data_IF_607358361626
#
_entry.id   IF_607358361626
#
_cell.length_a   1.000
_cell.length_b   1.000
_cell.length_c   1.000
_cell.angle_alpha   90.00
_cell.angle_beta   90.00
_cell.angle_gamma   90.00
#
_symmetry.space_group_name_H-M   'P 1'
#
loop_
_entity.id
_entity.type
_entity.pdbx_description
1 polymer ?
#
# COMPACT_ATOMS: atom_id res chain seq x y z
N UNK A 1 -12.45 -7.13 0.03
CA UNK A 1 -14.15 -6.75 -0.06
C UNK A 1 -14.53 -7.15 -0.75
N UNK A 2 -15.79 -7.83 -0.49
CA UNK A 2 -17.39 -7.99 -1.28
C UNK A 2 -18.00 -6.60 -1.34
N UNK A 3 -18.63 -6.34 -2.56
CA UNK A 3 -19.71 -5.43 -2.96
C UNK A 3 -20.86 -5.83 -3.48
N UNK A 4 -22.22 -5.85 -4.01
CA UNK A 4 -22.99 -5.77 -4.57
C UNK A 4 -23.68 -4.21 -5.36
N UNK A 5 -23.62 -4.13 -6.79
CA UNK A 5 -24.61 -3.12 -7.15
C UNK A 5 -25.42 -3.40 -8.55
N UNK A 6 -26.38 -2.36 -7.91
CA UNK A 6 -27.37 -2.00 -8.89
C UNK A 6 -27.59 -0.92 -10.06
N UNK A 7 -27.24 -1.34 -11.39
CA UNK A 7 -27.43 -0.12 -12.49
C UNK A 7 -28.48 -0.13 -13.07
N UNK A 8 -28.72 1.21 -13.27
CA UNK A 8 -29.81 1.60 -14.68
C UNK A 8 -29.56 1.40 -16.07
N UNK A 9 -30.00 1.11 -17.03
CA UNK A 9 -29.43 1.32 -17.96
C UNK A 9 -28.97 2.98 -18.61
N UNK A 10 -28.27 2.76 -19.44
CA UNK A 10 -27.30 3.73 -19.83
C UNK A 10 -26.36 4.65 -18.44
N UNK A 11 -26.17 3.90 -17.38
CA UNK A 11 -25.63 4.36 -16.45
C UNK A 11 -24.10 4.17 -16.81
N UNK A 12 -23.43 5.02 -16.45
CA UNK A 12 -21.64 5.41 -17.03
C UNK A 12 -21.12 5.93 -15.35
N UNK A 13 -19.60 5.16 -15.52
CA UNK A 13 -18.71 5.15 -14.88
C UNK A 13 -17.86 6.03 -15.81
N UNK A 14 -17.47 7.15 -15.56
CA UNK A 14 -16.02 7.52 -16.30
C UNK A 14 -14.74 7.02 -15.93
N UNK A 15 -13.54 7.03 -16.71
CA UNK A 15 -12.16 6.75 -16.65
C UNK A 15 -12.10 6.66 -15.34
N UNK A 16 -11.14 5.63 -14.58
CA UNK A 16 -11.17 5.62 -13.41
C UNK A 16 -10.29 4.40 -12.97
N UNK A 17 -9.18 4.62 -12.02
CA UNK A 17 -8.33 3.50 -12.00
C UNK A 17 -9.25 2.94 -10.09
N UNK A 18 -9.35 1.99 -9.82
CA UNK A 18 -9.44 0.96 -8.49
C UNK A 18 -8.33 1.84 -7.11
N UNK A 19 -9.39 2.27 -6.48
CA UNK A 19 -8.30 2.87 -5.57
C UNK A 19 -7.24 1.79 -4.81
N UNK A 20 -6.37 1.91 -3.78
CA UNK A 20 -5.60 1.47 -3.57
C UNK A 20 -4.23 0.36 -3.74
N UNK A 21 -4.40 0.75 -5.33
CA UNK A 21 -4.23 -0.40 -6.40
C UNK A 21 -4.41 -1.93 -5.77
N UNK A 22 -6.09 -2.28 -5.79
CA UNK A 22 -6.37 -3.45 -5.96
C UNK A 22 -6.75 -3.75 -6.92
N UNK A 23 -6.98 -5.30 -7.22
CA UNK A 23 -7.73 -5.85 -8.11
C UNK A 23 -9.17 -6.23 -8.48
N UNK A 24 -9.58 -6.16 -9.24
CA UNK A 24 -11.26 -6.15 -9.05
C UNK A 24 -11.96 -7.68 -9.85
N UNK A 25 -12.79 -8.55 -9.13
CA UNK A 25 -13.72 -9.30 -9.60
C UNK A 25 -15.02 -8.95 -9.45
N UNK A 26 -15.82 -9.02 -10.64
CA UNK A 26 -16.82 -8.67 -11.24
C UNK A 26 -17.82 -10.29 -11.54
N UNK A 27 -18.98 -10.45 -11.45
CA UNK A 27 -20.13 -11.13 -11.51
C UNK A 27 -21.16 -10.34 -12.07
N UNK A 28 -21.93 -10.67 -13.35
CA UNK A 28 -22.98 -9.82 -13.64
C UNK A 28 -23.71 -10.80 -13.43
N UNK A 29 -24.75 -10.76 -12.38
CA UNK A 29 -25.78 -11.96 -11.93
C UNK A 29 -27.13 -11.64 -12.91
N UNK A 30 -27.32 -10.40 -13.74
CA UNK A 30 -28.50 -10.43 -14.46
C UNK A 30 -28.02 -8.65 -15.22
N UNK A 31 -28.82 -8.52 -15.97
CA UNK A 31 -28.48 -7.22 -16.93
C UNK A 31 -27.43 -7.36 -18.22
N UNK A 32 -26.96 -6.58 -18.05
CA UNK A 32 -25.76 -6.26 -19.50
C UNK A 32 -24.37 -5.01 -18.63
N UNK A 33 -23.23 -5.13 -19.23
CA UNK A 33 -22.71 -3.91 -18.79
C UNK A 33 -21.32 -4.10 -20.07
N UNK A 34 -20.92 -2.92 -20.53
CA UNK A 34 -19.33 -2.91 -21.20
C UNK A 34 -18.44 -2.36 -20.18
N UNK A 35 -17.35 -3.28 -20.18
CA UNK A 35 -16.11 -2.95 -19.24
C UNK A 35 -15.32 -2.37 -20.27
N UNK A 36 -14.63 -1.37 -20.64
CA UNK A 36 -13.80 -0.71 -21.21
C UNK A 36 -12.56 -0.58 -20.92
N UNK A 37 -11.22 -1.13 -21.34
CA UNK A 37 -9.98 -0.91 -20.79
C UNK A 37 -9.77 0.14 -21.26
N UNK A 38 -8.67 0.81 -21.16
CA UNK A 38 -7.35 1.65 -21.38
C UNK A 38 -5.92 0.98 -21.97
N UNK A 39 -5.85 1.09 -22.93
CA UNK A 39 -4.69 0.83 -23.82
C UNK A 39 -3.55 1.53 -23.85
N UNK A 40 -2.14 1.18 -23.55
CA UNK A 40 -0.90 2.20 -23.81
C UNK A 40 -0.52 2.68 -25.30
N UNK A 41 -0.27 3.41 -26.02
CA UNK A 41 0.24 3.52 -26.98
C UNK A 41 1.81 3.56 -26.90
N UNK A 42 2.54 2.93 -27.58
CA UNK A 42 4.07 3.19 -27.61
C UNK A 42 4.31 4.56 -27.18
N UNK A 43 5.21 4.30 -26.09
CA UNK A 43 6.31 5.64 -25.60
C UNK A 43 5.79 6.39 -24.38
N UNK A 44 4.33 5.61 -23.67
CA UNK A 44 3.87 6.34 -22.09
C UNK A 44 3.40 5.05 -21.68
N UNK A 45 4.38 4.65 -20.64
CA UNK A 45 3.67 3.36 -19.83
C UNK A 45 2.90 3.99 -18.79
N UNK A 46 1.84 2.74 -18.22
CA UNK A 46 1.08 3.71 -17.00
C UNK A 46 2.36 3.47 -15.53
N UNK A 47 3.40 3.22 -16.05
CA UNK A 47 4.90 3.30 -15.36
C UNK A 47 4.80 4.70 -14.88
N UNK A 48 4.90 5.39 -15.80
CA UNK A 48 5.52 6.64 -15.94
C UNK A 48 4.90 7.64 -14.88
N UNK A 49 5.40 8.14 -14.13
CA UNK A 49 4.06 9.44 -13.18
C UNK A 49 3.52 10.58 -13.91
N UNK A 50 4.10 10.75 -15.52
CA UNK A 50 3.71 11.62 -16.06
C UNK A 50 2.11 11.13 -16.84
N UNK A 51 1.66 9.81 -16.99
CA UNK A 51 0.72 9.02 -17.76
C UNK A 51 -0.46 9.99 -17.61
N UNK A 52 -0.80 10.14 -16.17
CA UNK A 52 -2.35 11.14 -15.81
C UNK A 52 -2.16 12.70 -15.99
N UNK A 53 -0.83 12.95 -16.11
CA UNK A 53 -0.64 14.63 -16.14
C UNK A 53 -0.44 15.50 -17.79
N UNK A 54 -0.39 14.36 -18.63
CA UNK A 54 -0.08 15.11 -20.00
C UNK A 54 -1.51 16.06 -20.23
N UNK A 55 -1.55 16.89 -20.81
CA UNK A 55 -2.85 17.67 -21.88
C UNK A 55 -3.87 16.99 -22.34
N UNK A 56 -3.06 15.71 -23.11
CA UNK A 56 -4.09 15.14 -23.43
C UNK A 56 -4.63 13.47 -22.68
N UNK A 57 -4.84 13.30 -21.69
CA UNK A 57 -5.34 12.95 -20.94
C UNK A 57 -6.49 13.35 -20.49
N UNK A 58 -7.69 12.52 -20.46
CA UNK A 58 -9.34 13.08 -20.43
C UNK A 58 -9.77 11.87 -19.60
N UNK A 59 -10.47 12.43 -18.99
CA UNK A 59 -11.85 11.09 -18.40
C UNK A 59 -12.50 11.36 -18.71
N UNK A 60 -13.52 11.87 -20.08
CA UNK A 60 -14.66 12.14 -20.32
C UNK A 60 -14.54 12.02 -21.99
N UNK A 61 -13.73 12.18 -22.42
CA UNK A 61 -13.47 12.51 -23.69
C UNK A 61 -11.79 11.41 -24.15
N UNK A 62 -12.04 10.96 -25.81
CA UNK A 62 -10.41 10.06 -26.10
C UNK A 62 -10.15 11.39 -27.55
N UNK A 63 -9.05 12.06 -27.38
CA UNK A 63 -8.33 12.71 -28.51
C UNK A 63 -8.06 12.56 -29.49
N UNK A 64 -7.55 12.82 -30.60
CA UNK A 64 -7.27 12.09 -31.92
C UNK A 64 -5.06 11.94 -30.91
N UNK A 65 -5.10 12.96 -30.87
CA UNK A 65 -3.60 13.31 -29.94
C UNK A 65 -3.62 12.46 -28.68
N UNK A 66 -4.53 11.48 -28.46
CA UNK A 66 -3.89 10.67 -26.84
C UNK A 66 -3.09 9.59 -27.76
N UNK A 67 -2.30 9.64 -26.29
CA UNK A 67 -1.18 8.29 -26.21
C UNK A 67 -2.00 6.89 -25.45
N UNK A 68 -3.08 6.70 -25.40
CA UNK A 68 -4.36 5.75 -25.53
C UNK A 68 -5.01 5.49 -26.51
N UNK A 69 -5.83 4.01 -25.92
CA UNK A 69 -7.48 3.72 -26.53
C UNK A 69 -7.85 2.92 -25.94
N UNK A 70 -8.91 2.61 -25.77
CA UNK A 70 -9.71 1.60 -25.45
C UNK A 70 -10.52 0.33 -26.25
N UNK A 71 -10.00 -1.16 -25.28
CA UNK A 71 -10.55 -2.53 -25.31
C UNK A 71 -11.73 -2.22 -25.12
N UNK A 72 -13.01 -2.65 -24.89
CA UNK A 72 -14.22 -2.74 -24.43
C UNK A 72 -14.91 -4.33 -24.77
N UNK A 73 -15.09 -4.75 -23.59
CA UNK A 73 -15.56 -5.89 -23.00
C UNK A 73 -17.25 -6.02 -22.72
N UNK A 74 -18.49 -6.55 -23.63
CA UNK A 74 -19.36 -6.93 -23.04
C UNK A 74 -19.55 -8.08 -22.37
N UNK A 75 -20.45 -7.87 -21.04
CA UNK A 75 -20.28 -8.74 -20.14
C UNK A 75 -21.91 -9.08 -20.14
N UNK A 76 -22.40 -10.02 -20.08
CA UNK A 76 -23.48 -10.76 -20.12
C UNK A 76 -24.11 -11.46 -18.62
N UNK A 77 -25.25 -11.96 -18.43
CA UNK A 77 -25.29 -12.84 -17.43
C UNK A 77 -24.44 -13.63 -17.04
N UNK A 78 -24.38 -14.06 -16.26
CA UNK A 78 -22.98 -14.86 -15.78
C UNK A 78 -21.60 -14.77 -16.06
N UNK A 79 -21.06 -13.41 -16.76
CA UNK A 79 -20.14 -13.73 -17.41
C UNK A 79 -19.30 -13.00 -15.94
N UNK A 80 -17.86 -13.40 -15.78
CA UNK A 80 -17.17 -12.86 -14.81
C UNK A 80 -15.94 -12.45 -15.32
N UNK A 81 -15.47 -11.38 -14.62
CA UNK A 81 -14.20 -10.28 -15.10
C UNK A 81 -13.35 -10.51 -13.96
N UNK A 82 -12.40 -10.82 -14.31
CA UNK A 82 -10.96 -10.42 -12.97
C UNK A 82 -10.03 -9.32 -13.83
N UNK A 83 -9.76 -8.32 -13.26
CA UNK A 83 -9.14 -7.17 -13.25
C UNK A 83 -7.75 -6.71 -12.56
N UNK A 84 -7.35 -6.54 -13.46
CA UNK A 84 -5.79 -6.26 -12.77
C UNK A 84 -5.81 -5.34 -12.40
N UNK A 85 -4.93 -5.35 -11.04
CA UNK A 85 -4.48 -3.82 -10.28
C UNK A 85 -3.92 -2.47 -11.58
N UNK A 86 -4.35 -1.10 -11.19
CA UNK A 86 -4.34 -0.38 -11.88
C UNK A 86 -4.46 -0.25 -13.17
N UNK A 87 -4.95 -0.99 -13.62
CA UNK A 87 -6.24 -0.53 -15.07
C UNK A 87 -7.28 0.40 -15.00
N UNK A 88 -6.83 1.21 -15.77
CA UNK A 88 -7.73 2.12 -15.91
C UNK A 88 -9.39 1.94 -16.69
N UNK A 89 -9.78 2.07 -16.47
CA UNK A 89 -11.17 2.03 -17.13
C UNK A 89 -12.70 2.63 -17.07
N UNK A 90 -13.45 2.33 -17.98
CA UNK A 90 -15.30 3.10 -18.15
C UNK A 90 -15.87 1.64 -17.86
N UNK A 91 -16.81 2.12 -17.43
CA UNK A 91 -18.30 1.29 -17.04
C UNK A 91 -19.46 1.74 -18.25
N UNK A 92 -20.24 1.51 -18.57
CA UNK A 92 -21.45 1.16 -19.22
C UNK A 92 -22.02 0.79 -19.43
N UNK A 93 -23.30 0.84 -18.76
CA UNK A 93 -24.61 -0.32 -18.61
C UNK A 93 -25.59 -0.01 -19.56
N UNK A 94 -25.65 -1.06 -20.65
CA UNK A 94 -26.54 -1.21 -21.73
C UNK A 94 -27.55 -1.75 -21.98
N UNK A 95 -28.17 -2.13 -20.35
CA UNK A 95 -29.18 -2.63 -19.75
C UNK A 95 -28.91 -2.15 -18.49
N UNK A 96 -30.33 -2.38 -17.62
CA UNK A 96 -30.11 -2.76 -16.23
C UNK A 96 -29.61 -3.90 -15.40
N UNK A 97 -29.01 -3.81 -14.83
CA UNK A 97 -28.04 -4.75 -14.60
C UNK A 97 -27.39 -4.66 -12.80
N UNK A 98 -27.59 -6.18 -12.34
CA UNK A 98 -27.54 -6.42 -10.62
C UNK A 98 -25.51 -6.91 -11.06
N UNK A 99 -24.80 -6.74 -10.28
CA UNK A 99 -23.13 -7.35 -10.19
C UNK A 99 -23.05 -7.74 -9.23
N UNK A 100 -22.51 -8.55 -8.94
CA UNK A 100 -21.58 -8.71 -8.01
C UNK A 100 -20.10 -8.69 -7.81
N UNK A 101 -19.39 -8.70 -6.83
CA UNK A 101 -18.24 -8.37 -7.10
C UNK A 101 -16.78 -7.98 -5.56
N UNK A 102 -15.98 -7.78 -5.87
CA UNK A 102 -14.76 -7.62 -4.79
C UNK A 102 -13.75 -7.17 -5.22
N UNK A 103 -12.57 -6.44 -4.32
CA UNK A 103 -11.50 -6.18 -4.44
C UNK A 103 -10.58 -7.09 -3.63
N UNK A 104 -9.25 -7.21 -4.08
CA UNK A 104 -8.25 -8.34 -3.59
C UNK A 104 -6.98 -7.65 -3.61
N UNK A 105 -5.60 -7.84 -3.24
CA UNK A 105 -4.43 -7.79 -3.84
C UNK A 105 -4.25 -9.13 -4.16
N UNK A 106 -3.00 -9.44 -5.00
CA UNK A 106 -2.22 -10.39 -5.64
C UNK A 106 -0.97 -10.43 -5.22
N UNK A 107 -0.72 -11.40 -4.82
CA UNK A 107 1.09 -11.56 -4.66
C UNK A 107 2.39 -11.86 -5.78
N UNK A 108 1.38 -11.96 -6.93
CA UNK A 108 2.49 -12.10 -8.25
C UNK A 108 1.61 -10.72 -8.91
N UNK A 109 1.04 -9.40 -7.88
CA UNK A 109 0.62 -8.55 -8.72
C UNK A 109 0.87 -7.01 -8.27
N UNK A 110 2.23 -7.00 -7.30
CA UNK A 110 2.59 -6.02 -6.23
C UNK A 110 3.27 -4.87 -6.91
N UNK A 111 3.49 -5.33 -7.89
CA UNK A 111 4.26 -4.16 -8.94
C UNK A 111 2.79 -3.29 -9.13
N UNK A 112 2.06 -4.01 -10.25
CA UNK A 112 0.95 -3.18 -10.74
C UNK A 112 -0.11 -2.44 -9.73
N UNK A 113 -0.03 -3.36 -8.17
CA UNK A 113 -0.56 -2.42 -6.61
C UNK A 113 0.09 -1.38 -6.67
N UNK A 114 1.56 -1.50 -6.56
CA UNK A 114 2.28 -0.28 -6.14
C UNK A 114 2.11 0.65 -7.05
N UNK A 115 1.94 1.11 -8.00
CA UNK A 115 1.90 1.46 -9.40
C UNK A 115 0.36 2.29 -8.96
N UNK A 116 -0.59 1.48 -8.87
CA UNK A 116 -2.39 1.96 -8.87
C UNK A 116 -2.06 3.10 -7.94
N UNK A 117 -1.28 2.09 -6.82
CA UNK A 117 -1.94 3.02 -5.28
C UNK A 117 -0.99 4.04 -5.26
N UNK A 118 -0.24 4.17 -5.74
CA UNK A 118 1.17 5.81 -6.26
C UNK A 118 0.15 6.38 -6.72
N UNK A 119 -0.73 6.28 -8.30
CA UNK A 119 -1.36 7.22 -9.01
C UNK A 119 -2.43 7.04 -8.31
N UNK A 120 -3.17 6.48 -7.41
CA UNK A 120 -4.43 6.53 -6.63
C UNK A 120 -3.90 7.81 -5.39
N UNK A 121 -3.12 7.73 -4.75
CA UNK A 121 -2.45 8.51 -3.65
C UNK A 121 -2.23 10.34 -4.08
N UNK A 122 -1.17 9.91 -5.41
CA UNK A 122 -1.17 11.47 -5.90
C UNK A 122 -2.47 12.34 -6.51
N UNK A 123 -2.72 11.64 -7.00
CA UNK A 123 -4.53 12.50 -7.74
C UNK A 123 -5.37 12.25 -6.87
N UNK A 124 -5.76 11.25 -6.20
CA UNK A 124 -6.84 11.01 -5.44
C UNK A 124 -7.98 11.14 -5.80
N UNK A 125 -8.95 12.35 -6.29
CA UNK A 125 -10.81 12.12 -6.36
C UNK A 125 -10.62 12.47 -7.69
N UNK A 126 -9.21 12.61 -8.43
CA UNK A 126 -9.11 12.71 -9.85
C UNK A 126 -9.38 11.40 -10.62
N UNK A 127 -8.42 10.42 -10.32
CA UNK A 127 -8.47 9.32 -10.51
C UNK A 127 -9.25 8.24 -9.94
N UNK A 128 -9.73 8.45 -8.62
CA UNK A 128 -10.73 7.14 -7.80
C UNK A 128 -12.25 7.96 -7.65
N UNK A 129 -13.08 6.99 -7.38
CA UNK A 129 -14.37 7.03 -7.08
C UNK A 129 -14.20 6.91 -5.40
N UNK A 130 -13.66 5.49 -5.02
CA UNK A 130 -14.00 5.14 -3.53
C UNK A 130 -12.47 5.00 -2.97
N UNK A 131 -12.41 5.12 -1.28
CA UNK A 131 -11.39 4.51 -0.37
C UNK A 131 -11.69 3.37 0.31
N UNK A 132 -11.27 2.88 0.55
CA UNK A 132 -10.70 1.73 1.37
C UNK A 132 -9.79 1.59 2.29
N UNK A 133 -10.12 0.74 3.82
CA UNK A 133 -9.42 0.70 4.65
C UNK A 133 -8.53 -0.62 4.19
N UNK A 134 -7.79 -0.92 3.19
CA UNK A 134 -7.29 -2.25 3.07
C UNK A 134 -5.66 -2.34 3.33
N UNK A 135 -4.81 -1.01 3.95
CA UNK A 135 -4.09 -1.05 4.23
C UNK A 135 -3.29 -1.86 5.50
N UNK A 136 -4.39 -2.34 6.03
CA UNK A 136 -4.14 -3.85 7.10
C UNK A 136 -3.75 -4.84 6.35
N UNK A 137 -4.09 -4.79 4.99
CA UNK A 137 -3.88 -6.65 3.90
C UNK A 137 -2.59 -5.96 3.97
N UNK A 138 -2.19 -5.39 3.51
CA UNK A 138 -0.68 -5.23 2.99
C UNK A 138 0.57 -5.71 4.11
N UNK A 139 0.11 -4.56 5.64
CA UNK A 139 0.90 -5.28 6.61
C UNK A 139 0.43 -6.59 6.53
N UNK A 140 -0.71 -7.18 6.60
CA UNK A 140 -0.83 -8.55 7.04
C UNK A 140 0.24 -9.54 5.89
N UNK A 141 0.25 -9.11 4.81
CA UNK A 141 0.77 -10.34 3.09
C UNK A 141 2.39 -9.89 3.88
N UNK A 142 2.67 -8.78 4.33
CA UNK A 142 3.95 -8.67 4.43
C UNK A 142 4.53 -9.86 5.60
N UNK A 143 3.98 -10.09 6.97
CA UNK A 143 4.38 -10.69 7.83
C UNK A 143 3.98 -12.29 7.38
N UNK A 144 2.81 -12.49 6.60
CA UNK A 144 2.52 -13.67 5.64
C UNK A 144 4.22 -14.24 5.10
N UNK A 145 4.47 -13.21 4.14
CA UNK A 145 5.97 -13.49 3.48
C UNK A 145 6.78 -13.57 4.40
N UNK A 146 7.07 -12.86 5.40
CA UNK A 146 8.16 -13.50 6.27
C UNK A 146 8.07 -14.41 7.02
N UNK A 147 6.75 -14.59 7.39
CA UNK A 147 6.33 -16.31 8.00
C UNK A 147 7.09 -17.21 6.94
N UNK A 148 6.26 -17.31 5.67
CA UNK A 148 6.87 -18.31 4.55
C UNK A 148 7.94 -18.35 3.70
N UNK A 149 8.83 -17.38 3.63
CA UNK A 149 10.13 -17.02 3.13
C UNK A 149 11.33 -17.42 3.88
N UNK A 150 11.42 -16.64 4.86
CA UNK A 150 12.10 -16.52 6.39
C UNK A 150 12.17 -17.65 7.50
N UNK A 151 10.81 -17.75 7.83
CA UNK A 151 10.70 -18.99 9.21
C UNK A 151 10.79 -20.04 8.94
N UNK A 152 10.17 -21.03 7.45
CA UNK A 152 9.68 -22.17 7.38
C UNK A 152 8.17 -21.94 7.34
N UNK A 153 7.48 -21.43 8.27
CA UNK A 153 6.46 -21.94 8.74
C UNK A 153 5.13 -22.12 7.49
N UNK A 154 5.80 -21.98 6.35
CA UNK A 154 4.71 -22.47 5.52
C UNK A 154 5.64 -23.99 4.32
N UNK A 155 5.60 -25.11 4.87
CA UNK A 155 6.14 -26.39 3.88
C UNK A 155 5.93 -26.15 2.17
N UNK A 156 7.03 -25.77 1.49
CA UNK A 156 7.13 -25.63 0.48
C UNK A 156 6.80 -27.61 0.03
N UNK A 157 6.42 -27.88 -1.61
CA UNK A 157 6.55 -29.40 -1.34
C UNK A 157 7.39 -29.89 -1.25
N UNK A 158 7.48 -31.29 -0.62
CA UNK A 158 8.17 -32.20 -0.76
C UNK A 158 9.29 -32.38 -0.38
N UNK A 159 9.77 -31.02 0.40
CA UNK A 159 10.74 -30.89 1.54
C UNK A 159 10.80 -32.11 2.77
N UNK A 160 11.38 -32.76 3.05
CA UNK A 160 11.18 -33.45 3.78
C UNK A 160 11.58 -32.88 5.44
N UNK A 161 10.99 -32.09 5.98
CA UNK A 161 10.89 -31.39 7.60
C UNK A 161 11.34 -32.83 8.29
N UNK A 162 12.68 -32.99 8.86
CA UNK A 162 13.28 -33.98 9.00
C UNK A 162 13.17 -33.37 10.98
N UNK A 163 12.13 -33.32 11.08
CA UNK A 163 11.54 -32.67 12.64
C UNK A 163 12.69 -34.06 13.53
N UNK A 164 13.14 -34.02 14.60
CA UNK A 164 13.87 -34.83 15.12
C UNK A 164 13.30 -35.94 16.11
N UNK A 165 11.92 -35.56 16.32
CA UNK A 165 10.80 -36.13 16.71
C UNK A 165 10.46 -36.75 16.51
N UNK A 166 9.99 -37.31 14.95
CA UNK A 166 8.56 -38.01 14.35
C UNK A 166 9.22 -38.66 13.16
N UNK A 167 9.67 -39.75 13.48
CA UNK A 167 9.99 -41.29 12.49
C UNK A 167 8.93 -41.68 11.61
N UNK A 168 8.40 -40.46 11.21
CA UNK A 168 7.20 -40.40 10.28
C UNK A 168 7.07 -39.77 9.18
N UNK A 169 8.18 -40.39 8.01
CA UNK A 169 7.78 -39.79 7.14
C UNK A 169 6.42 -39.90 6.01
N UNK A 170 5.47 -38.67 6.56
CA UNK A 170 4.23 -38.26 5.66
C UNK A 170 4.43 -37.22 4.55
N UNK A 171 4.44 -37.58 3.15
CA UNK A 171 4.36 -36.61 2.46
C UNK A 171 3.65 -35.21 2.16
N UNK A 172 4.59 -34.23 3.12
CA UNK A 172 3.65 -33.54 3.09
C UNK A 172 2.49 -32.84 1.93
N UNK A 173 1.53 -32.95 1.68
CA UNK A 173 0.69 -31.89 0.57
C UNK A 173 1.12 -30.40 0.98
N UNK A 174 1.32 -30.48 -0.39
CA UNK A 174 1.95 -28.68 -0.28
C UNK A 174 0.60 -27.58 0.17
N UNK A 175 1.26 -27.18 1.65
CA UNK A 175 0.38 -25.52 1.89
C UNK A 175 -0.16 -25.12 1.06
N UNK A 176 -1.60 -25.02 1.17
CA UNK A 176 -2.20 -24.21 -0.61
C UNK A 176 -1.94 -22.65 -0.23
N UNK A 177 -1.51 -22.21 0.97
CA UNK A 177 -0.65 -21.15 1.22
C UNK A 177 0.77 -20.78 0.21
N UNK A 178 1.42 -21.68 0.34
CA UNK A 178 2.64 -21.65 -0.36
C UNK A 178 2.20 -20.81 -1.76
N UNK A 179 1.10 -21.65 -2.41
CA UNK A 179 0.56 -20.36 -4.07
C UNK A 179 0.75 -19.59 -3.87
N UNK A 180 0.48 -18.20 -2.50
CA UNK A 180 0.01 -16.95 -2.43
C UNK A 180 1.55 -16.35 -1.93
N UNK A 181 2.65 -17.36 -1.58
CA UNK A 181 4.20 -16.49 -1.50
C UNK A 181 4.22 -15.83 -3.04
N UNK A 182 5.33 -15.01 -3.16
CA UNK A 182 5.96 -14.47 -4.32
C UNK A 182 6.63 -15.71 -4.66
N UNK A 183 7.11 -15.61 -6.14
CA UNK A 183 8.33 -16.51 -6.25
C UNK A 183 9.38 -15.57 -6.33
N UNK A 184 10.14 -15.85 -5.86
CA UNK A 184 11.67 -15.00 -5.32
C UNK A 184 12.55 -15.66 -6.14
N UNK A 185 12.48 -17.07 -6.81
CA UNK A 185 13.56 -17.67 -7.76
C UNK A 185 13.61 -17.36 -8.80
N UNK A 186 12.53 -15.63 -9.26
CA UNK A 186 12.69 -15.10 -10.73
C UNK A 186 12.81 -13.59 -9.80
N UNK A 187 13.15 -12.79 -11.10
CA UNK A 187 13.37 -11.57 -10.67
C UNK A 187 11.88 -11.09 -10.91
N UNK A 188 10.90 -11.74 -11.25
CA UNK A 188 9.27 -10.64 -11.57
C UNK A 188 8.92 -10.99 -9.80
N UNK A 189 8.93 -12.24 -9.16
CA UNK A 189 8.15 -12.29 -7.99
C UNK A 189 9.01 -11.70 -6.70
N UNK A 190 10.23 -11.75 -7.52
CA UNK A 190 11.44 -10.60 -6.51
C UNK A 190 11.00 -9.10 -6.33
N UNK A 191 10.57 -8.99 -7.61
CA UNK A 191 10.14 -7.69 -7.67
C UNK A 191 8.84 -7.02 -7.28
N UNK A 192 7.75 -8.39 -7.28
CA UNK A 192 6.40 -8.74 -6.66
C UNK A 192 6.97 -8.17 -5.27
N UNK A 193 7.38 -9.01 -4.30
CA UNK A 193 8.01 -9.01 -3.10
C UNK A 193 8.34 -7.61 -2.38
N UNK A 194 9.56 -6.86 -3.33
CA UNK A 194 10.05 -5.66 -3.04
C UNK A 194 8.91 -4.41 -3.19
N UNK A 195 8.07 -4.73 -4.36
CA UNK A 195 7.17 -3.38 -4.34
C UNK A 195 5.75 -3.59 -3.29
N UNK A 196 5.76 -4.93 -2.65
CA UNK A 196 5.19 -5.11 -1.05
C UNK A 196 5.90 -4.51 -0.12
N UNK A 197 7.13 -4.48 0.29
CA UNK A 197 7.94 -3.79 1.07
C UNK A 197 7.75 -2.24 0.57
N UNK A 198 8.55 -1.68 -0.14
CA UNK A 198 8.34 -0.05 -0.68
C UNK A 198 6.64 0.14 -0.51
N UNK A 199 5.41 0.02 -0.51
CA UNK A 199 4.21 0.18 -0.02
C UNK A 199 4.14 0.08 1.53
N UNK A 200 4.68 -0.82 2.45
CA UNK A 200 4.80 -0.82 3.43
C UNK A 200 5.61 -0.22 4.65
N UNK A 201 6.88 -0.12 3.60
CA UNK A 201 8.03 0.97 4.32
C UNK A 201 7.64 2.34 4.85
N UNK A 202 6.61 2.62 2.92
CA UNK A 202 5.72 4.09 2.89
C UNK A 202 4.37 4.05 3.63
N UNK A 203 4.29 3.08 4.08
CA UNK A 203 2.65 3.07 4.93
C UNK A 203 1.96 4.12 5.44
N UNK A 204 2.68 5.08 5.72
CA UNK A 204 2.71 6.09 6.98
C UNK A 204 2.92 7.29 5.66
N UNK A 205 3.47 7.67 4.37
CA UNK A 205 3.73 8.39 3.55
C UNK A 205 2.53 8.45 2.81
N UNK A 206 2.05 7.14 2.40
CA UNK A 206 0.42 6.90 1.18
C UNK A 206 -0.24 7.06 1.86
N UNK A 207 -1.17 7.36 3.21
CA UNK A 207 -1.64 7.33 3.84
C UNK A 207 -2.47 8.77 4.19
N UNK A 208 -3.32 9.29 3.45
CA UNK A 208 -4.17 10.58 3.95
C UNK A 208 -4.26 11.07 5.27
N UNK A 209 -4.20 10.46 6.23
CA UNK A 209 -4.76 10.34 7.65
C UNK A 209 -3.57 11.12 8.15
N UNK A 210 -2.24 10.22 7.41
CA UNK A 210 -0.82 10.99 8.03
C UNK A 210 -1.27 12.36 8.18
N UNK A 211 -1.70 13.32 6.73
CA UNK A 211 -1.78 14.47 6.70
C UNK A 211 -2.71 15.58 7.46
N UNK A 212 -3.22 14.94 8.05
CA UNK A 212 -4.82 15.57 9.14
C UNK A 212 -4.76 15.53 9.89
N UNK A 213 -4.95 16.41 11.05
CA UNK A 213 -5.19 16.56 12.32
C UNK A 213 -6.76 15.50 12.37
N UNK A 214 -6.57 15.24 13.41
CA UNK A 214 -7.73 15.02 14.53
C UNK A 214 -8.97 16.10 13.98
N UNK A 215 -9.84 15.47 13.90
CA UNK A 215 -11.19 16.12 13.48
C UNK A 215 -10.98 17.45 12.20
N UNK A 216 -10.25 17.38 11.46
CA UNK A 216 -9.84 17.79 10.58
C UNK A 216 -10.29 17.38 9.48
N UNK A 217 -11.70 18.04 8.57
CA UNK A 217 -12.13 17.73 7.55
C UNK A 217 -11.41 17.36 6.28
N UNK A 218 -11.75 16.32 5.21
CA UNK A 218 -10.92 16.77 4.03
C UNK A 218 -11.18 17.48 3.54
N UNK A 219 -9.89 18.17 2.67
CA UNK A 219 -9.91 19.51 1.73
C UNK A 219 -9.86 20.75 2.68
N UNK A 220 -10.01 20.62 3.90
CA UNK A 220 -10.25 22.05 5.23
C UNK A 220 -8.70 22.51 5.06
N UNK A 221 -8.70 23.62 5.44
CA UNK A 221 -7.26 24.16 5.76
C UNK A 221 -7.01 23.91 7.33
N UNK A 222 -6.34 23.27 7.67
CA UNK A 222 -6.30 23.38 9.93
C UNK A 222 -6.52 24.74 9.74
N UNK A 223 -7.33 24.71 11.24
CA UNK A 223 -7.36 26.23 11.81
C UNK A 223 -6.24 25.95 12.94
N UNK A 224 -6.32 27.01 13.65
CA UNK A 224 -5.03 27.20 14.89
C UNK A 224 -4.67 26.09 15.72
N UNK A 225 -5.58 25.22 16.28
CA UNK A 225 -5.23 24.06 17.13
C UNK A 225 -5.25 22.62 16.13
N UNK A 226 -5.49 22.37 15.76
CA UNK A 226 -5.41 21.42 14.46
C UNK A 226 -3.70 21.55 13.60
N UNK A 227 -3.57 22.78 13.42
CA UNK A 227 -2.09 22.83 13.14
C UNK A 227 -0.88 22.66 14.11
N UNK A 228 -1.30 22.97 15.39
CA UNK A 228 -0.45 22.37 16.62
C UNK A 228 -0.25 21.05 16.84
N UNK A 229 -1.93 20.55 16.56
CA UNK A 229 -1.38 18.72 16.45
C UNK A 229 -0.85 18.45 15.47
N UNK A 230 -0.99 19.07 13.87
CA UNK A 230 -0.41 18.00 13.33
C UNK A 230 1.23 18.53 12.96
N UNK A 231 2.02 19.76 13.65
CA UNK A 231 2.88 20.21 14.05
C UNK A 231 3.78 19.31 15.21
N UNK A 232 2.97 18.81 15.95
CA UNK A 232 3.20 17.50 16.86
C UNK A 232 3.35 15.80 16.61
N UNK A 233 2.92 15.82 14.98
CA UNK A 233 2.63 14.98 14.31
C UNK A 233 1.42 13.93 15.17
N UNK A 234 0.84 14.52 15.75
CA UNK A 234 -0.65 14.19 16.43
C UNK A 234 -1.44 14.06 15.52
N UNK A 235 -1.71 13.17 14.24
CA UNK A 235 -2.90 12.83 13.12
C UNK A 235 -3.97 12.16 12.83
N UNK A 236 -4.67 11.85 12.35
CA UNK A 236 -5.82 10.61 11.96
C UNK A 236 -5.67 9.26 12.60
N UNK A 237 -4.13 9.32 12.35
CA UNK A 237 -3.88 7.53 12.40
C UNK A 237 -3.64 7.43 14.20
N UNK A 238 -5.24 6.47 14.41
CA UNK A 238 -4.63 5.68 15.94
C UNK A 238 -3.91 5.26 15.98
N UNK A 239 -3.09 5.49 17.42
CA UNK A 239 -1.98 4.74 18.41
C UNK A 239 -1.84 3.50 18.06
N UNK A 240 -2.79 2.19 18.09
CA UNK A 240 -2.51 0.87 18.35
C UNK A 240 -2.29 0.49 16.45
N UNK A 241 -2.64 1.07 15.38
CA UNK A 241 -2.61 1.54 13.77
C UNK A 241 -1.57 1.90 13.69
N UNK A 242 -0.82 2.82 14.40
CA UNK A 242 0.43 3.53 13.93
C UNK A 242 1.51 2.43 14.69
N UNK A 243 1.08 1.92 15.81
CA UNK A 243 2.35 0.62 16.11
C UNK A 243 2.49 -0.26 15.44
N UNK A 244 1.12 -0.80 15.01
CA UNK A 244 1.06 -2.25 13.76
C UNK A 244 1.77 -1.64 11.96
N UNK A 245 2.01 -0.27 11.59
CA UNK A 245 2.93 0.20 10.78
C UNK A 245 4.00 0.45 11.22
N UNK A 246 4.71 0.86 12.34
CA UNK A 246 5.86 0.14 12.72
C UNK A 246 6.31 -1.08 12.82
N UNK A 247 5.74 -1.99 13.09
CA UNK A 247 5.90 -3.26 13.29
C UNK A 247 6.26 -4.05 11.90
N UNK A 248 5.15 -3.55 11.27
CA UNK A 248 5.37 -4.11 9.25
C UNK A 248 6.05 -3.16 9.14
N UNK A 249 6.47 -2.13 9.26
CA UNK A 249 7.65 -1.56 8.82
C UNK A 249 8.60 -2.21 9.42
N UNK A 250 9.43 -2.90 10.31
CA UNK A 250 10.72 -3.44 10.54
C UNK A 250 10.57 -4.71 9.72
N UNK A 251 9.34 -5.22 9.84
CA UNK A 251 9.56 -6.91 8.93
C UNK A 251 9.23 -6.49 7.05
N UNK A 252 9.07 -5.72 6.89
CA UNK A 252 9.46 -5.17 5.76
C UNK A 252 11.28 -5.32 5.52
N UNK A 253 11.79 -4.33 6.48
CA UNK A 253 13.52 -3.91 6.23
C UNK A 253 13.98 -5.16 6.70
N UNK A 254 13.61 -6.05 7.12
CA UNK A 254 13.90 -7.56 7.44
C UNK A 254 13.94 -8.28 6.33
N UNK A 255 12.64 -8.50 5.49
CA UNK A 255 13.04 -8.70 3.86
C UNK A 255 13.73 -7.99 3.14
N UNK A 256 14.16 -6.53 2.90
CA UNK A 256 14.62 -6.12 2.48
C UNK A 256 16.31 -6.51 2.15
N UNK A 257 16.48 -6.16 3.38
CA UNK A 257 17.66 -6.88 3.88
C UNK A 257 18.45 -8.41 3.84
N UNK A 258 17.61 -9.08 3.97
CA UNK A 258 17.55 -10.23 3.35
C UNK A 258 17.99 -10.45 2.15
N UNK A 259 17.28 -9.73 1.20
CA UNK A 259 17.47 -9.67 -0.23
C UNK A 259 18.72 -8.92 -0.28
N UNK A 260 19.47 -8.24 0.15
CA UNK A 260 20.46 -7.16 0.32
C UNK A 260 21.79 -8.90 0.69
N UNK A 261 21.80 -9.27 1.47
CA UNK A 261 22.43 -9.94 2.31
C UNK A 261 22.69 -11.51 1.28
N UNK A 262 21.61 -12.00 1.05
CA UNK A 262 21.60 -13.24 0.56
C UNK A 262 21.30 -13.34 -0.81
N UNK A 263 21.48 -12.39 -1.44
CA UNK A 263 21.31 -12.81 -3.26
C UNK A 263 22.19 -11.96 -3.64
N UNK A 264 22.84 -12.32 -5.16
CA UNK A 264 23.54 -11.51 -6.31
C UNK A 264 22.49 -11.00 -7.13
N UNK A 265 22.31 -10.09 -7.66
CA UNK A 265 21.15 -9.43 -8.43
C UNK A 265 22.28 -9.40 -9.63
N UNK A 266 22.01 -9.71 -10.94
CA UNK A 266 22.78 -9.50 -12.11
C UNK A 266 21.51 -8.56 -13.03
N UNK A 267 22.00 -7.81 -13.49
CA UNK A 267 20.98 -6.60 -14.66
C UNK A 267 21.49 -6.85 -15.66
N UNK A 268 21.56 -5.86 -16.77
CA UNK A 268 22.01 -5.54 -18.05
C UNK A 268 23.45 -5.58 -18.54
N UNK A 269 23.51 -6.32 -19.28
CA UNK A 269 24.55 -6.76 -19.65
C UNK A 269 25.71 -7.80 -18.79
N UNK A 270 25.18 -8.44 -17.57
CA UNK A 270 25.84 -9.43 -16.80
C UNK A 270 26.53 -8.47 -15.43
N UNK A 271 26.02 -7.04 -15.82
CA UNK A 271 26.36 -6.14 -14.39
C UNK A 271 25.75 -6.63 -13.48
N UNK A 272 26.75 -7.02 -11.78
CA UNK A 272 25.89 -7.10 -10.77
C UNK A 272 25.43 -5.65 -10.20
N UNK A 273 24.18 -5.63 -9.93
CA UNK A 273 24.07 -4.37 -9.12
C UNK A 273 23.59 -4.66 -7.74
N UNK A 274 24.40 -3.75 -7.47
CA UNK A 274 24.71 -3.09 -5.74
C UNK A 274 24.03 -2.51 -5.70
N UNK A 275 22.86 -3.43 -4.31
CA UNK A 275 21.73 -3.24 -3.56
C UNK A 275 20.55 -2.54 -4.37
N UNK A 276 20.38 -3.37 -5.06
CA UNK A 276 19.22 -3.40 -6.32
C UNK A 276 17.64 -2.77 -4.93
N UNK A 277 17.62 -3.43 -3.89
CA UNK A 277 16.37 -3.24 -3.38
C UNK A 277 16.40 -1.73 -2.71
N UNK A 278 17.64 -1.25 -2.16
CA UNK A 278 17.55 0.34 -1.71
C UNK A 278 17.47 0.94 -2.99
N UNK A 279 18.67 0.87 -3.75
CA UNK A 279 18.08 1.88 -5.48
C UNK A 279 16.40 1.78 -6.02
N UNK A 280 16.12 0.46 -5.85
CA UNK A 280 14.23 0.25 -6.14
C UNK A 280 13.71 1.19 -5.38
N UNK A 281 13.75 1.35 -3.66
CA UNK A 281 13.19 2.01 -2.97
C UNK A 281 12.96 3.43 -2.89
N UNK A 282 14.61 3.96 -3.37
CA UNK A 282 14.80 5.88 -3.62
C UNK A 282 14.58 5.74 -4.87
N UNK A 283 14.47 5.30 -6.10
CA UNK A 283 13.67 5.54 -7.22
C UNK A 283 12.17 5.82 -7.03
N UNK A 284 11.46 4.84 -6.41
CA UNK A 284 9.67 4.80 -5.93
C UNK A 284 9.55 6.22 -5.14
N UNK A 285 10.63 6.54 -4.40
CA UNK A 285 10.19 7.76 -3.39
C UNK A 285 10.79 8.76 -3.83
N UNK A 286 11.42 9.37 -4.72
CA UNK A 286 12.09 10.16 -5.61
C UNK A 286 10.55 10.39 -6.51
N UNK A 287 10.41 9.56 -7.65
CA UNK A 287 9.34 9.41 -8.69
C UNK A 287 8.21 10.12 -7.95
N UNK A 288 7.86 9.40 -6.54
CA UNK A 288 6.78 9.86 -5.51
C UNK A 288 6.20 11.37 -5.79
N UNK A 289 7.70 11.95 -4.97
CA UNK A 289 7.84 13.55 -4.66
C UNK A 289 7.77 14.01 -6.12
N UNK A 290 7.95 13.89 -7.25
CA UNK A 290 8.14 14.38 -8.25
C UNK A 290 7.07 13.98 -8.60
N UNK A 291 6.19 13.51 -8.74
CA UNK A 291 5.15 13.09 -9.10
C UNK A 291 3.72 14.31 -8.40
N UNK A 292 4.08 14.02 -7.24
CA UNK A 292 3.47 15.42 -6.90
C UNK A 292 3.64 16.74 -6.71
N UNK A 293 4.98 16.77 -7.15
CA UNK A 293 5.17 18.18 -7.88
C UNK A 293 4.27 18.49 -9.58
N UNK A 294 4.57 17.59 -10.06
CA UNK A 294 4.04 17.46 -11.60
C UNK A 294 2.17 17.61 -11.19
N UNK A 295 2.01 17.15 -10.43
CA UNK A 295 0.30 17.13 -9.93
C UNK A 295 -0.02 18.62 -9.57
N UNK A 296 0.41 18.87 -8.79
CA UNK A 296 0.45 20.65 -8.26
C UNK A 296 0.70 21.78 -9.33
N UNK A 297 1.55 21.20 -10.37
CA UNK A 297 2.02 21.94 -11.43
C UNK A 297 0.45 22.05 -12.28
N UNK A 298 -0.08 20.86 -12.73
CA UNK A 298 -1.27 20.73 -13.48
C UNK A 298 -2.36 21.24 -12.75
N UNK A 299 -2.26 21.69 -11.44
CA UNK A 299 -3.30 22.03 -10.76
C UNK A 299 -4.62 20.46 -10.73
N UNK A 300 -4.18 19.29 -10.80
CA UNK A 300 -4.77 17.91 -10.65
C UNK A 300 -4.95 17.37 -9.69
N UNK A 301 -3.47 17.94 -8.36
CA UNK A 301 -3.81 17.53 -6.90
C UNK A 301 -5.04 19.07 -6.15
N UNK A 302 -6.43 18.46 -6.01
CA UNK A 302 -7.49 18.88 -5.41
C UNK A 302 -7.50 19.27 -4.22
N UNK A 303 -6.45 19.60 -3.83
CA UNK A 303 -5.91 20.34 -2.74
C UNK A 303 -6.22 19.29 -1.23
N UNK A 304 -6.17 17.79 -1.93
CA UNK A 304 -5.73 17.13 -0.47
C UNK A 304 -4.82 17.68 0.46
N UNK A 305 -4.84 17.21 1.75
CA UNK A 305 -4.65 17.21 2.76
C UNK A 305 -2.49 17.44 3.42
N UNK A 306 -2.13 16.99 2.01
CA UNK A 306 -0.61 16.42 1.65
C UNK A 306 -0.34 17.37 0.60
N UNK A 307 0.67 18.32 1.70
CA UNK A 307 1.16 19.07 0.43
C UNK A 307 2.41 18.70 0.48
N UNK A 308 2.82 19.08 -0.41
CA UNK A 308 4.29 18.88 -1.25
C UNK A 308 5.44 18.80 -0.30
N UNK A 309 5.72 19.91 0.94
CA UNK A 309 6.99 19.81 1.86
C UNK A 309 5.94 18.62 2.86
N UNK A 310 5.17 18.34 3.25
CA UNK A 310 4.69 17.37 3.79
C UNK A 310 5.11 16.16 3.83
N UNK A 311 4.65 15.72 2.12
CA UNK A 311 5.23 14.21 1.72
C UNK A 311 6.47 14.32 2.02
N UNK A 312 7.43 15.44 1.21
CA UNK A 312 8.87 15.51 1.24
C UNK A 312 9.12 14.91 2.58
N UNK A 313 8.58 15.58 3.82
CA UNK A 313 9.21 15.47 5.32
C UNK A 313 9.10 14.18 5.65
N UNK A 314 7.71 13.42 5.11
CA UNK A 314 6.97 12.11 5.35
C UNK A 314 8.27 10.64 4.82
N UNK A 315 8.53 11.75 3.27
CA UNK A 315 9.40 10.52 2.69
C UNK A 315 11.16 10.67 3.48
N UNK A 316 11.41 11.92 3.74
CA UNK A 316 12.95 11.75 4.35
C UNK A 316 12.73 11.08 5.57
N UNK A 317 11.62 11.14 6.66
CA UNK A 317 11.68 10.24 7.88
C UNK A 317 11.91 8.90 7.86
N UNK A 318 11.26 8.59 6.63
CA UNK A 318 10.70 7.05 6.15
C UNK A 318 12.40 6.24 5.84
N UNK A 319 13.03 7.33 4.91
CA UNK A 319 14.56 7.08 4.09
C UNK A 319 15.70 6.78 5.42
N UNK A 320 15.43 8.00 6.23
CA UNK A 320 16.31 7.63 7.60
C UNK A 320 16.47 6.10 8.58
N UNK A 321 15.14 5.91 8.32
CA UNK A 321 15.05 4.35 9.05
C UNK A 321 16.31 3.43 8.73
N UNK A 322 16.69 3.17 7.34
CA UNK A 322 17.62 2.20 6.90
C UNK A 322 18.94 2.88 6.09
N UNK A 323 19.58 2.40 6.84
CA UNK A 323 21.27 3.76 6.62
C UNK A 323 21.41 3.70 5.34
N UNK A 324 21.21 2.21 4.41
CA UNK A 324 21.86 1.76 3.31
C UNK A 324 20.86 2.34 1.77
N UNK A 325 19.30 2.88 2.62
CA UNK A 325 18.33 3.72 1.95
C UNK A 325 18.66 5.52 1.65
N UNK A 326 19.82 5.68 3.44
CA UNK A 326 20.08 6.75 3.35
C UNK A 326 21.14 7.58 3.19
N UNK A 327 21.73 6.38 3.01
CA UNK A 327 23.04 6.61 1.55
C UNK A 327 22.87 7.24 0.09
N UNK A 328 22.29 6.29 -0.08
CA UNK A 328 21.50 6.28 -1.79
C UNK A 328 20.99 7.59 -1.57
N UNK A 329 19.62 8.57 -0.62
CA UNK A 329 19.27 9.01 -1.16
C UNK A 329 19.61 10.45 -1.33
N UNK A 330 20.91 10.47 -1.06
CA UNK A 330 21.71 11.65 -0.96
C UNK A 330 22.39 11.82 -2.54
N UNK A 331 22.20 10.36 -3.17
CA UNK A 331 22.60 10.14 -4.69
C UNK A 331 21.34 9.87 -5.98
N UNK A 332 19.92 10.33 -5.11
CA UNK A 332 18.87 10.11 -5.78
C UNK A 332 19.19 10.54 -7.27
N UNK A 333 19.18 11.65 -7.30
CA UNK A 333 19.19 12.53 -8.56
C UNK A 333 20.08 11.85 -10.11
N UNK A 334 20.58 10.95 -9.88
CA UNK A 334 21.72 9.76 -10.53
C UNK A 334 20.37 8.59 -10.93
N UNK A 335 19.16 8.34 -10.28
CA UNK A 335 18.08 7.36 -10.35
C UNK A 335 17.71 7.85 -11.05
N UNK A 336 16.61 6.98 -11.97
CA UNK A 336 15.37 7.34 -12.67
C UNK A 336 14.18 7.81 -11.82
N UNK A 337 13.60 8.56 -11.77
CA UNK A 337 12.51 8.61 -11.00
C UNK A 337 11.02 9.67 -11.87
N UNK A 338 10.91 8.73 -13.86
CA UNK A 338 9.66 9.23 -14.39
C UNK A 338 9.15 8.04 -14.29
N UNK A 339 10.05 7.07 -13.80
CA UNK A 339 8.67 5.82 -13.63
C UNK A 339 8.71 4.72 -12.56
N UNK A 340 7.82 4.30 -11.80
CA UNK A 340 7.33 3.78 -10.68
C UNK A 340 7.52 2.14 -11.20
N UNK A 341 8.87 1.44 -12.42
CA UNK A 341 8.78 0.38 -12.54
C UNK A 341 10.27 0.19 -12.68
N UNK A 342 10.74 -0.75 -12.30
CA UNK A 342 12.83 -1.53 -12.99
C UNK A 342 12.38 -0.91 -14.85
N UNK A 343 13.46 -0.26 -14.86
CA UNK A 343 13.31 -0.45 -16.54
C UNK A 343 14.39 -1.58 -17.04
N UNK A 344 13.57 -2.13 -18.45
CA UNK A 344 14.33 -3.82 -18.69
C UNK A 344 14.31 -4.89 -18.13
N UNK A 345 13.59 -4.75 -16.48
CA UNK A 345 13.48 -5.84 -15.95
C UNK A 345 13.54 -7.35 -16.31
N UNK A 346 13.15 -7.65 -17.67
CA UNK A 346 13.28 -8.84 -18.74
C UNK A 346 14.85 -9.36 -18.17
N UNK A 347 15.82 -8.47 -18.57
CA UNK A 347 17.26 -8.33 -18.55
C UNK A 347 18.03 -8.61 -17.38
N UNK A 348 17.27 -8.80 -16.00
CA UNK A 348 17.59 -8.94 -14.56
C UNK A 348 17.45 -10.29 -14.31
N UNK A 349 18.63 -10.76 -13.01
CA UNK A 349 17.92 -12.09 -12.89
C UNK A 349 18.83 -11.96 -11.14
N UNK A 350 18.45 -13.46 -10.47
CA UNK A 350 18.83 -13.22 -8.75
C UNK A 350 19.24 -14.59 -9.01
N UNK A 351 20.50 -14.34 -7.84
CA UNK A 351 21.11 -15.43 -7.01
C UNK A 351 21.23 -15.84 -5.84
N UNK A 352 20.51 -16.91 -5.27
CA UNK A 352 20.39 -16.67 -3.82
C UNK A 352 21.12 -17.45 -3.00
N UNK A 353 22.05 -17.21 -1.93
CA UNK A 353 23.33 -17.47 -1.56
C UNK A 353 22.68 -18.49 -0.18
N UNK A 354 22.77 -19.58 -0.33
CA UNK A 354 22.71 -20.44 0.64
C UNK A 354 23.45 -20.51 1.79
N UNK A 355 24.58 -20.46 1.65
CA UNK A 355 25.74 -19.92 2.96
C UNK A 355 24.78 -18.37 4.08
N UNK A 356 24.88 -17.73 3.09
CA UNK A 356 24.32 -16.09 3.57
C UNK A 356 22.90 -16.66 4.19
N UNK A 357 22.11 -17.25 3.49
CA UNK A 357 20.82 -17.52 4.42
C UNK A 357 20.46 -18.11 5.15
N UNK A 358 21.35 -19.25 5.46
CA UNK A 358 22.26 -19.80 7.05
C UNK A 358 22.51 -19.33 8.22
N UNK A 359 23.08 -18.15 7.85
CA UNK A 359 23.81 -17.14 8.72
C UNK A 359 22.82 -15.96 8.74
N UNK A 360 21.94 -15.72 8.06
CA UNK A 360 20.84 -14.78 8.32
C UNK A 360 19.88 -15.12 9.14
N UNK A 361 19.57 -16.16 9.25
CA UNK A 361 18.43 -17.02 10.15
C UNK A 361 18.73 -16.81 11.63
N UNK A 362 20.48 -16.62 12.19
CA UNK A 362 20.40 -16.81 13.11
C UNK A 362 20.41 -15.05 14.19
N UNK A 363 20.46 -14.25 12.96
CA UNK A 363 20.80 -12.71 13.75
C UNK A 363 18.92 -12.54 14.30
N UNK A 364 19.28 -12.02 15.65
CA UNK A 364 17.78 -11.54 16.22
C UNK A 364 17.79 -10.23 15.54
N UNK A 365 16.06 -10.10 15.69
CA UNK A 365 15.41 -8.88 15.18
C UNK A 365 14.46 -8.38 16.31
N UNK A 366 14.35 -7.06 16.09
CA UNK A 366 13.36 -6.22 17.03
C UNK A 366 12.65 -5.48 15.94
N UNK A 367 11.54 -6.08 14.98
CA UNK A 367 10.54 -5.31 13.99
C UNK A 367 9.78 -4.26 14.41
N UNK A 368 9.64 -3.83 15.72
CA UNK A 368 9.21 -2.25 16.19
C UNK A 368 10.23 -1.65 16.40
N UNK A 369 11.33 -1.40 16.69
CA UNK A 369 12.36 -1.04 16.88
C UNK A 369 12.82 -0.49 15.64
N UNK A 370 13.18 -1.83 14.81
CA UNK A 370 13.67 -1.68 13.57
C UNK A 370 12.86 -0.57 12.92
N UNK A 371 11.75 -0.85 12.85
CA UNK A 371 10.61 -0.07 12.17
C UNK A 371 10.21 1.43 12.51
N UNK A 372 10.83 1.74 13.71
CA UNK A 372 10.14 2.85 14.01
C UNK A 372 11.07 4.39 13.73
N UNK A 373 10.44 5.61 12.96
CA UNK A 373 10.83 6.57 12.67
C UNK A 373 11.23 7.72 13.76
N UNK A 374 11.88 8.60 13.21
CA UNK A 374 11.72 9.87 14.48
C UNK A 374 10.53 10.66 14.57
N UNK A 375 10.37 10.77 13.55
CA UNK A 375 8.23 11.52 13.61
C UNK A 375 7.33 10.19 14.47
N UNK A 376 7.77 8.62 14.58
CA UNK A 376 6.95 8.02 14.71
C UNK A 376 7.24 8.08 16.77
N UNK A 377 8.76 8.20 17.02
CA UNK A 377 9.19 8.98 18.45
C UNK A 377 7.94 10.03 18.78
N UNK A 378 8.56 11.08 18.41
CA UNK A 378 7.35 11.88 18.26
C UNK A 378 6.10 12.39 18.54
N UNK A 379 5.28 11.54 17.46
CA UNK A 379 4.16 10.93 17.84
C UNK A 379 3.67 10.37 19.17
N UNK A 380 4.05 8.98 19.34
CA UNK A 380 4.36 8.64 20.39
C UNK A 380 4.22 9.36 22.05
N UNK A 381 5.68 10.17 21.78
CA UNK A 381 5.72 10.99 22.87
C UNK A 381 4.73 12.32 23.40
N UNK A 382 4.17 12.88 22.09
CA UNK A 382 2.96 13.96 21.98
C UNK A 382 1.91 13.45 22.57
N UNK A 383 1.24 11.99 22.23
CA UNK A 383 0.04 11.11 22.36
C UNK A 383 0.62 10.75 24.30
N UNK A 384 1.28 10.99 24.69
CA UNK A 384 1.24 10.11 26.03
C UNK A 384 1.91 11.76 26.88
N UNK A 385 1.79 12.80 26.61
CA UNK A 385 1.78 14.24 27.15
C UNK A 385 0.72 14.49 27.02
N UNK A 386 -0.29 14.51 25.66
CA UNK A 386 -1.54 14.57 25.42
C UNK A 386 -2.81 13.66 26.42
N UNK A 387 -2.51 12.33 26.56
CA UNK A 387 -2.86 11.62 28.02
C UNK A 387 -3.04 11.96 29.11
N UNK A 388 -1.60 12.52 29.52
CA UNK A 388 -1.18 12.88 30.78
C UNK A 388 -2.03 14.21 31.21
N UNK A 389 -1.74 14.82 30.42
CA UNK A 389 -2.70 16.51 30.46
C UNK A 389 -3.99 16.31 30.13
N UNK A 390 -4.64 15.28 29.45
CA UNK A 390 -5.99 14.70 29.31
C UNK A 390 -6.72 14.39 31.40
N UNK A 391 -5.68 13.36 31.38
CA UNK A 391 -5.67 12.74 32.95
C UNK A 391 -5.73 13.40 34.35
N UNK A 392 -4.91 14.61 34.14
CA UNK A 392 -4.65 15.81 35.07
C UNK A 392 -5.58 16.93 35.31
N UNK A 393 -6.10 17.02 33.84
CA UNK A 393 -7.43 18.23 33.76
C UNK A 393 -8.69 17.61 33.99
N UNK A 394 -8.90 15.99 34.24
CA UNK A 394 -9.70 15.36 34.35
C UNK A 394 -10.09 15.24 35.91
N UNK A 395 -10.36 16.99 37.29
CA UNK A 395 -10.65 16.43 38.28
C UNK A 395 -10.57 15.08 38.74
N UNK A 396 -9.69 14.76 39.66
CA UNK A 396 -10.51 13.43 41.16
C UNK A 396 -11.46 13.69 41.45
N UNK A 397 -11.83 14.88 40.99
CA UNK A 397 -13.28 14.90 42.54
C UNK A 397 -14.40 14.19 41.27
N UNK A 398 -14.56 13.85 40.05
CA UNK A 398 -15.60 13.29 39.06
C UNK A 398 -15.35 11.08 39.72
N UNK A 399 -14.17 11.24 39.88
CA UNK A 399 -14.20 9.49 40.41
C UNK A 399 -14.96 9.59 41.90
N UNK A 400 -15.39 10.68 42.67
CA UNK A 400 -15.85 10.19 43.72
C UNK A 400 -17.23 10.15 44.19
N UNK A 401 -17.53 10.91 42.61
CA UNK A 401 -19.10 11.09 42.63
C UNK A 401 -19.93 9.43 42.87
N UNK A 402 -18.64 8.66 41.93
CA UNK A 402 -19.25 7.25 41.07
C UNK A 402 -19.68 5.97 42.44
N UNK A 403 -19.22 6.47 44.04
CA UNK A 403 -19.35 5.88 44.62
C UNK A 403 -20.26 6.00 45.93
N UNK A 404 -20.81 7.05 45.60
CA UNK A 404 -21.65 7.77 46.49
C UNK A 404 -23.43 7.35 46.49
N UNK A 405 -23.82 6.99 44.87
CA UNK A 405 -24.86 6.40 44.47
C UNK A 405 -25.80 4.89 45.09
N UNK A 406 -25.05 4.48 46.24
CA UNK A 406 -26.06 3.63 47.34
C UNK A 406 -26.73 3.79 48.40
N UNK A 407 -27.88 4.60 48.50
CA UNK A 407 -29.06 3.95 48.74
C UNK A 407 -30.27 5.36 48.55
N UNK A 408 -31.43 4.84 48.87
CA UNK A 408 -32.37 3.74 48.96
C UNK A 408 -33.62 3.99 48.23
N UNK A 409 -34.16 2.80 47.65
CA UNK A 409 -34.98 2.68 47.30
C UNK A 409 -36.27 2.75 48.26
N UNK A 410 -37.53 3.77 48.32
CA UNK A 410 -38.83 3.39 48.92
C UNK A 410 -39.40 3.50 48.27
N UNK A 411 -39.86 1.89 48.26
CA UNK A 411 -41.47 1.21 47.80
C UNK A 411 -42.54 2.46 47.55
N UNK A 412 -43.42 2.99 46.67
CA UNK A 412 -44.48 3.50 46.60
C UNK A 412 -45.53 2.13 45.82
N UNK A 413 -46.48 1.38 47.19
CA UNK A 413 -47.21 1.04 46.55
C UNK A 413 -48.78 1.35 45.83
N UNK A 414 -49.28 1.44 45.09
CA UNK A 414 -51.08 1.29 44.21
C UNK A 414 -51.45 0.59 43.40
N UNK A 415 -51.90 -0.44 43.98
CA UNK A 415 -53.11 0.32 44.04
C UNK A 415 -54.27 0.03 42.67
#
# INVERSE_FOLDING_TARGET
>A
MRWALLGHEHAITFLHIDCEGLGTDLLVADGGKVWGFLRERLGNPLSSINFFLKDTFRLDEVLDSSDYDFEAVALRPRDRLFMMPCQPHFVFGYAHTICLGGHYYLSNQMQQTLRGLIHSFILHKFLTNTSHPTRVLLRRMILFYHMGLLEDEIPESGVLSVSPISFLSYMHKTDPATSHLPNVKDIDGLMNLLSACVLVILGNVLDFRTYRAPSQEEYTKADKNQQILIDNEINTIPVNERLAICYARGVALRLVNWIRHCSVITGPGGAIIDDLPSRFFVQIAQALIKYKEGANNSRLDLEANCTLDMLIKQVNNVVAVDPQISSLWSERDLLSSDSLELANQGEYSVQWLPDAQRKWSSIGYDFFRDGVTGLDEHYFNAQKDRQLLESSLVIPQLKTFSSASRHSSKRARLG
#
